data_IF_275627471630
#
_entry.id   IF_275627471630
#
_cell.length_a   1.000
_cell.length_b   1.000
_cell.length_c   1.000
_cell.angle_alpha   90.00
_cell.angle_beta   90.00
_cell.angle_gamma   90.00
#
_symmetry.space_group_name_H-M   'P 1'
#
loop_
_entity.id
_entity.type
_entity.pdbx_description
1 polymer ?
#
# COMPACT_ATOMS: atom_id res chain seq x y z
N UNK A 1 -33.35 4.99 1.10
CA UNK A 1 -32.22 5.17 0.60
C UNK A 1 -32.37 6.05 -0.97
N UNK A 2 -31.57 7.50 -0.88
CA UNK A 2 -32.13 8.05 -1.98
C UNK A 2 -31.93 7.38 -3.54
N UNK A 3 -33.01 7.82 -4.40
CA UNK A 3 -32.82 7.20 -5.28
C UNK A 3 -32.64 6.75 -6.55
N UNK A 4 -30.60 7.24 -6.40
CA UNK A 4 -29.54 7.41 -6.87
C UNK A 4 -28.48 7.55 -6.36
N UNK A 5 -27.55 6.70 -5.75
CA UNK A 5 -26.50 7.12 -4.66
C UNK A 5 -25.17 6.91 -5.79
N UNK A 6 -24.96 6.03 -7.23
CA UNK A 6 -24.46 6.24 -7.95
C UNK A 6 -24.34 7.68 -8.60
N UNK A 7 -25.38 8.89 -9.25
CA UNK A 7 -25.32 9.77 -9.37
C UNK A 7 -24.98 10.69 -8.73
N UNK A 8 -25.34 10.57 -7.18
CA UNK A 8 -25.25 11.14 -5.88
C UNK A 8 -23.67 11.82 -5.79
N UNK A 9 -23.26 10.82 -5.77
CA UNK A 9 -21.36 10.74 -6.11
C UNK A 9 -20.69 11.37 -6.85
N UNK A 10 -21.33 11.02 -7.89
CA UNK A 10 -20.95 11.55 -9.32
C UNK A 10 -20.71 13.17 -9.51
N UNK A 11 -21.69 13.56 -9.22
CA UNK A 11 -22.39 14.99 -9.17
C UNK A 11 -21.56 15.97 -8.19
N UNK A 12 -21.44 15.33 -6.81
CA UNK A 12 -20.90 15.71 -5.42
C UNK A 12 -19.06 15.43 -5.98
N UNK A 13 -18.84 14.83 -6.31
CA UNK A 13 -17.48 14.69 -6.51
C UNK A 13 -16.82 15.11 -7.53
N UNK A 14 -17.61 15.51 -8.85
CA UNK A 14 -17.27 16.48 -9.91
C UNK A 14 -17.18 18.19 -9.67
N UNK A 15 -17.98 18.24 -8.80
CA UNK A 15 -17.90 19.97 -8.01
C UNK A 15 -16.69 19.81 -7.06
N UNK A 16 -16.55 18.90 -6.67
CA UNK A 16 -15.31 19.37 -5.05
C UNK A 16 -13.97 18.96 -5.56
N UNK A 17 -13.51 17.66 -7.10
CA UNK A 17 -12.70 17.44 -7.68
C UNK A 17 -12.51 17.64 -8.74
N UNK A 18 -13.32 18.67 -9.90
CA UNK A 18 -12.40 18.98 -10.75
C UNK A 18 -11.18 19.61 -11.19
N UNK A 19 -10.78 20.08 -10.44
CA UNK A 19 -9.61 20.31 -10.56
C UNK A 19 -8.58 19.86 -10.92
N UNK A 20 -8.79 17.99 -9.53
CA UNK A 20 -8.22 16.82 -10.18
C UNK A 20 -7.96 16.28 -11.09
N UNK A 21 -9.69 16.01 -11.48
CA UNK A 21 -9.67 15.65 -13.24
C UNK A 21 -9.16 16.75 -14.50
N UNK A 22 -8.96 17.82 -13.67
CA UNK A 22 -8.18 18.31 -14.63
C UNK A 22 -6.80 17.86 -14.86
N UNK A 23 -6.34 18.37 -13.68
CA UNK A 23 -4.72 17.70 -13.72
C UNK A 23 -4.47 16.55 -14.54
N UNK A 24 -5.18 14.99 -14.07
CA UNK A 24 -5.25 13.95 -14.69
C UNK A 24 -5.57 13.81 -15.94
N UNK A 25 -6.10 14.72 -16.80
CA UNK A 25 -6.30 14.39 -17.93
C UNK A 25 -5.20 15.14 -18.50
N UNK A 26 -4.64 16.13 -18.16
CA UNK A 26 -3.47 17.51 -18.71
C UNK A 26 -1.98 16.52 -18.41
N UNK A 27 -2.21 15.90 -18.17
CA UNK A 27 -1.10 14.93 -17.66
C UNK A 27 -1.11 13.68 -18.42
N UNK A 28 -2.32 13.02 -18.61
CA UNK A 28 -2.47 11.56 -19.31
C UNK A 28 -2.03 12.61 -20.53
N UNK A 29 -2.70 13.50 -21.52
CA UNK A 29 -2.68 13.91 -22.66
C UNK A 29 -1.18 14.39 -23.00
N UNK A 30 -0.40 14.53 -22.02
CA UNK A 30 1.20 14.85 -22.39
C UNK A 30 2.15 13.55 -21.98
N UNK A 31 1.41 12.65 -21.62
CA UNK A 31 1.93 11.59 -20.90
C UNK A 31 2.92 10.52 -22.85
N UNK A 32 3.93 10.89 -22.39
CA UNK A 32 4.59 10.56 -24.03
C UNK A 32 4.87 9.19 -24.31
N UNK A 33 5.00 9.08 -25.53
CA UNK A 33 5.33 7.58 -26.02
C UNK A 33 6.66 6.84 -25.47
N UNK A 34 7.37 7.56 -24.94
CA UNK A 34 8.69 7.24 -24.26
C UNK A 34 8.56 6.95 -23.29
N UNK A 35 7.11 7.16 -22.86
CA UNK A 35 7.36 6.55 -20.99
C UNK A 35 6.03 4.94 -21.15
N UNK A 36 5.86 4.63 -22.61
CA UNK A 36 5.34 3.55 -22.93
C UNK A 36 6.30 2.90 -22.91
N UNK A 37 7.62 2.20 -22.59
CA UNK A 37 9.01 1.59 -22.71
C UNK A 37 8.70 0.81 -21.21
N UNK A 38 7.77 1.10 -20.29
CA UNK A 38 8.27 0.71 -19.31
C UNK A 38 7.59 -0.99 -19.12
N UNK A 39 7.89 -1.56 -18.20
CA UNK A 39 7.62 -3.58 -18.86
C UNK A 39 6.14 -3.54 -17.99
N UNK A 40 5.69 -4.41 -18.33
CA UNK A 40 4.49 -4.75 -18.04
C UNK A 40 4.17 -5.15 -16.90
N UNK A 41 2.76 -4.89 -16.24
CA UNK A 41 2.81 -4.81 -14.78
C UNK A 41 1.66 -5.40 -14.03
N UNK A 42 2.17 -6.71 -13.77
CA UNK A 42 1.07 -7.51 -13.13
C UNK A 42 0.44 -7.49 -11.65
N UNK A 43 -0.86 -7.56 -11.98
CA UNK A 43 -2.04 -6.83 -11.14
C UNK A 43 -2.64 -8.42 -11.01
N UNK A 44 -3.83 -8.23 -9.85
CA UNK A 44 -4.39 -9.35 -9.48
C UNK A 44 -5.95 -8.26 -9.39
N UNK A 45 -6.64 -9.31 -9.28
CA UNK A 45 -8.43 -9.06 -8.39
C UNK A 45 -9.03 -10.24 -8.33
N UNK A 46 -10.08 -10.13 -7.55
CA UNK A 46 -11.13 -11.48 -7.12
C UNK A 46 -12.29 -11.07 -7.88
N UNK A 47 -12.70 -11.86 -8.56
CA UNK A 47 -13.77 -12.48 -8.81
C UNK A 47 -14.86 -13.62 -8.78
N UNK A 48 -15.92 -13.60 -8.25
CA UNK A 48 -16.67 -14.84 -7.66
C UNK A 48 -15.49 -15.68 -6.89
N UNK A 49 -14.85 -14.65 -5.81
CA UNK A 49 -14.19 -15.53 -4.71
C UNK A 49 -13.22 -16.30 -5.25
N UNK A 50 -12.46 -15.72 -6.98
CA UNK A 50 -11.29 -16.42 -6.98
C UNK A 50 -10.32 -15.13 -7.45
N UNK A 51 -9.25 -15.10 -6.43
CA UNK A 51 -7.94 -14.67 -7.54
C UNK A 51 -7.43 -14.83 -8.76
N UNK A 52 -7.99 -13.74 -9.65
CA UNK A 52 -7.81 -13.38 -11.57
C UNK A 52 -6.06 -12.96 -11.28
N UNK A 53 -5.28 -12.97 -12.12
CA UNK A 53 -4.14 -11.92 -12.83
C UNK A 53 -4.50 -11.84 -14.08
N UNK A 54 -3.95 -10.00 -13.97
CA UNK A 54 -4.04 -9.52 -15.38
C UNK A 54 -2.57 -8.48 -15.61
N UNK A 55 -2.08 -8.87 -16.84
CA UNK A 55 -1.16 -8.20 -16.99
C UNK A 55 -1.62 -6.82 -18.01
N UNK A 56 -0.99 -5.71 -17.87
CA UNK A 56 -1.16 -4.30 -18.26
C UNK A 56 0.55 -4.12 -19.11
N UNK A 57 -0.04 -3.87 -20.07
CA UNK A 57 1.42 -3.07 -21.15
C UNK A 57 2.09 -2.04 -20.31
N UNK A 58 2.99 -1.20 -20.19
CA UNK A 58 3.58 -0.31 -19.75
C UNK A 58 3.30 1.34 -20.36
N UNK A 59 2.18 1.23 -21.13
CA UNK A 59 1.76 2.35 -22.12
C UNK A 59 0.36 3.38 -20.85
N UNK A 60 -0.02 1.95 -20.14
CA UNK A 60 -0.90 2.38 -19.07
C UNK A 60 -0.74 3.39 -17.68
N UNK A 61 -1.87 4.53 -17.50
CA UNK A 61 -1.10 5.51 -16.76
C UNK A 61 -1.53 5.12 -15.66
N UNK A 62 -0.83 4.58 -14.48
CA UNK A 62 -1.69 3.84 -13.19
C UNK A 62 -1.84 4.93 -11.96
N UNK A 63 -3.37 4.79 -11.71
CA UNK A 63 -3.98 5.25 -10.23
C UNK A 63 -3.32 4.63 -9.31
N UNK A 64 -2.85 4.98 -8.38
CA UNK A 64 -3.12 4.05 -6.76
C UNK A 64 -3.28 4.27 -6.00
N UNK A 65 -4.66 3.43 -5.43
CA UNK A 65 -5.28 3.86 -4.12
C UNK A 65 -4.68 2.92 -2.94
N UNK A 66 -4.54 3.35 -2.27
CA UNK A 66 -3.92 2.29 -0.48
C UNK A 66 -4.64 1.28 0.45
N UNK A 67 -4.02 0.35 0.58
CA UNK A 67 -4.64 -0.58 1.90
C UNK A 67 -3.23 -0.82 2.33
N UNK A 68 -3.59 -1.85 3.54
CA UNK A 68 -3.26 -2.57 4.78
C UNK A 68 -3.45 -3.95 4.56
N UNK A 69 -2.62 -4.55 5.02
CA UNK A 69 -2.80 -5.69 5.47
C UNK A 69 -2.84 -6.21 7.30
N UNK A 70 -3.08 -5.14 8.23
CA UNK A 70 -3.18 -4.82 9.26
C UNK A 70 -4.61 -5.48 9.97
N UNK A 71 -5.57 -5.51 9.12
CA UNK A 71 -6.54 -5.67 9.68
C UNK A 71 -7.54 -6.46 8.51
N UNK A 72 -8.31 -7.07 8.45
CA UNK A 72 -8.88 -7.87 7.25
C UNK A 72 -9.93 -7.77 6.80
N UNK A 73 -10.77 -6.40 7.92
CA UNK A 73 -11.84 -5.62 7.04
C UNK A 73 -11.72 -3.96 6.39
N UNK A 74 -12.10 -3.33 5.54
CA UNK A 74 -12.37 -2.52 5.17
C UNK A 74 -12.36 -1.48 6.18
N UNK A 75 -11.42 -0.23 6.20
CA UNK A 75 -12.10 0.54 6.84
C UNK A 75 -12.71 1.80 6.09
N UNK A 76 -13.25 2.61 6.36
CA UNK A 76 -13.75 3.69 5.89
C UNK A 76 -13.00 4.33 5.22
N UNK A 77 -11.95 4.73 5.98
CA UNK A 77 -10.71 5.76 4.77
C UNK A 77 -10.69 4.25 3.87
N UNK A 78 -10.17 3.14 3.69
CA UNK A 78 -10.20 2.30 2.31
C UNK A 78 -11.31 2.62 1.72
N UNK A 79 -12.29 2.25 1.88
CA UNK A 79 -13.79 2.54 0.94
C UNK A 79 -13.92 3.83 0.28
N UNK A 80 -14.05 5.02 1.38
CA UNK A 80 -13.88 6.24 0.64
C UNK A 80 -12.45 6.50 -0.57
N UNK A 81 -11.38 5.79 -0.61
CA UNK A 81 -10.17 6.06 -1.05
C UNK A 81 -10.40 4.83 -2.55
N UNK A 82 -11.16 3.72 -2.17
CA UNK A 82 -11.57 3.06 -3.37
C UNK A 82 -12.52 3.61 -4.52
N UNK A 83 -13.64 3.87 -3.64
CA UNK A 83 -14.41 5.43 -4.47
C UNK A 83 -13.82 6.30 -4.99
N UNK A 84 -12.69 6.94 -4.33
CA UNK A 84 -12.03 7.97 -4.86
C UNK A 84 -11.29 7.62 -6.30
N UNK A 85 -10.53 6.39 -5.79
CA UNK A 85 -9.49 6.22 -7.25
C UNK A 85 -10.30 6.04 -8.13
N UNK A 86 -11.77 5.32 -8.34
CA UNK A 86 -12.33 4.74 -9.54
C UNK A 86 -13.10 5.85 -10.21
N UNK A 87 -13.74 7.26 -9.11
CA UNK A 87 -14.61 8.32 -9.91
C UNK A 87 -13.15 8.84 -10.52
N UNK A 88 -11.86 8.93 -9.83
CA UNK A 88 -11.29 9.59 -10.66
C UNK A 88 -10.61 9.06 -11.67
N UNK A 89 -10.46 8.08 -12.00
CA UNK A 89 -10.32 7.13 -12.88
C UNK A 89 -11.24 7.31 -14.18
N UNK A 90 -12.68 6.91 -14.03
CA UNK A 90 -13.87 7.06 -15.04
C UNK A 90 -13.92 8.39 -15.21
N UNK A 91 -13.52 9.43 -14.37
CA UNK A 91 -14.51 11.10 -14.93
C UNK A 91 -12.53 11.26 -16.22
N UNK A 92 -11.79 10.77 -15.57
CA UNK A 92 -10.09 11.28 -16.04
C UNK A 92 -10.12 10.40 -17.67
N UNK A 93 -10.33 9.20 -17.32
CA UNK A 93 -10.51 8.33 -18.93
C UNK A 93 -12.09 8.97 -19.81
N UNK A 94 -13.32 9.65 -18.94
CA UNK A 94 -14.18 10.23 -19.95
C UNK A 94 -13.83 11.35 -20.62
N UNK A 95 -13.35 12.97 -19.87
CA UNK A 95 -12.69 13.80 -20.45
C UNK A 95 -11.50 14.04 -21.28
N UNK A 96 -10.62 12.66 -20.98
CA UNK A 96 -9.60 12.55 -21.83
C UNK A 96 -10.21 12.21 -23.28
N UNK A 97 -11.51 11.42 -23.37
CA UNK A 97 -12.29 11.35 -24.85
C UNK A 97 -12.99 12.45 -25.28
N UNK A 98 -13.51 13.06 -24.39
CA UNK A 98 -14.71 13.92 -24.92
C UNK A 98 -14.66 15.87 -24.78
N UNK A 99 -12.64 15.75 -24.13
CA UNK A 99 -12.74 17.34 -23.78
C UNK A 99 -13.08 17.92 -22.60
N UNK A 100 -11.98 18.50 -21.76
CA UNK A 100 -12.53 19.04 -20.75
C UNK A 100 -13.13 20.40 -20.78
N UNK A 101 -14.63 20.43 -19.86
CA UNK A 101 -16.05 21.38 -19.93
C UNK A 101 -15.97 21.16 -18.42
N UNK A 102 -16.88 22.36 -18.14
CA UNK A 102 -18.40 21.69 -17.27
C UNK A 102 -18.89 20.48 -17.57
N UNK A 103 -19.04 19.76 -16.56
CA UNK A 103 -19.92 18.90 -16.79
C UNK A 103 -22.07 18.89 -16.62
N UNK A 104 -22.32 18.37 -17.95
CA UNK A 104 -23.64 18.84 -18.09
C UNK A 104 -24.44 17.32 -17.46
N UNK A 105 -25.96 17.25 -17.77
CA UNK A 105 -26.72 16.43 -16.74
C UNK A 105 -26.24 15.00 -18.13
N UNK A 106 -25.80 14.88 -19.58
CA UNK A 106 -25.65 13.90 -19.91
C UNK A 106 -24.28 13.41 -19.79
N UNK A 107 -23.04 14.01 -19.44
CA UNK A 107 -22.03 13.57 -18.69
C UNK A 107 -21.96 13.02 -17.44
N UNK A 108 -22.86 13.47 -16.69
CA UNK A 108 -22.97 12.84 -15.50
C UNK A 108 -23.62 11.26 -15.66
N UNK A 109 -24.65 11.47 -16.73
CA UNK A 109 -25.12 9.70 -16.95
C UNK A 109 -24.28 9.06 -17.67
N UNK A 110 -23.40 9.26 -18.76
CA UNK A 110 -22.33 8.70 -18.89
C UNK A 110 -21.46 8.28 -17.93
N UNK A 111 -21.24 8.97 -17.39
CA UNK A 111 -19.92 8.97 -16.52
C UNK A 111 -20.80 8.07 -15.05
N UNK A 112 -21.98 7.83 -14.85
CA UNK A 112 -22.56 6.67 -14.01
C UNK A 112 -23.04 5.22 -14.44
N UNK A 113 -23.23 5.34 -16.14
CA UNK A 113 -23.12 4.16 -16.92
C UNK A 113 -21.96 3.50 -16.76
N UNK A 114 -20.66 3.83 -17.13
CA UNK A 114 -19.32 3.89 -17.01
C UNK A 114 -19.02 3.17 -15.62
N UNK A 115 -19.04 4.01 -14.58
CA UNK A 115 -19.02 3.47 -13.46
C UNK A 115 -19.77 2.23 -12.84
N UNK A 116 -20.93 1.74 -13.14
CA UNK A 116 -21.41 0.27 -13.38
C UNK A 116 -20.72 -0.72 -14.04
N UNK A 117 -20.02 -0.80 -14.76
CA UNK A 117 -18.62 -1.44 -15.06
C UNK A 117 -17.34 -1.23 -15.15
N UNK A 118 -16.56 -3.06 -15.51
CA UNK A 118 -15.02 -2.77 -15.21
C UNK A 118 -14.36 -1.38 -15.29
N UNK A 119 -12.96 -1.35 -14.64
CA UNK A 119 -12.26 0.17 -15.20
C UNK A 119 -11.66 -0.40 -16.86
N UNK A 120 -12.15 0.50 -17.46
CA UNK A 120 -11.59 0.72 -18.79
C UNK A 120 -11.22 2.21 -19.37
N UNK A 121 -9.76 2.19 -20.37
CA UNK A 121 -9.86 3.21 -20.79
C UNK A 121 -8.35 3.19 -20.30
N UNK A 122 -7.42 4.45 -20.68
CA UNK A 122 -5.77 4.44 -20.59
C UNK A 122 -5.45 4.55 -19.03
N UNK A 123 -6.25 5.57 -18.07
CA UNK A 123 -5.96 5.36 -16.73
C UNK A 123 -6.24 3.91 -16.12
N UNK A 124 -5.68 3.62 -15.26
CA UNK A 124 -6.15 2.16 -14.56
C UNK A 124 -5.94 2.30 -13.50
N UNK A 125 -6.91 2.27 -12.38
CA UNK A 125 -6.82 2.50 -10.67
C UNK A 125 -6.50 0.94 -10.65
N UNK A 126 -5.79 0.92 -9.27
CA UNK A 126 -4.88 -0.58 -8.64
C UNK A 126 -5.01 -0.03 -7.19
N UNK A 127 -4.89 -1.20 -6.23
CA UNK A 127 -4.92 -0.82 -4.92
C UNK A 127 -3.25 -0.94 -4.71
N UNK A 128 -2.35 -0.25 -3.89
CA UNK A 128 -1.41 -1.07 -3.35
C UNK A 128 -1.42 -1.43 -1.78
N UNK A 129 -1.13 -2.65 -1.51
CA UNK A 129 -1.18 -2.90 -0.26
C UNK A 129 0.19 -2.05 0.65
N UNK A 130 0.31 -1.36 0.95
CA UNK A 130 1.28 -0.28 1.88
C UNK A 130 2.03 -0.86 3.34
N UNK A 131 1.67 -1.55 3.82
CA UNK A 131 2.36 -2.52 4.87
C UNK A 131 1.80 -3.57 5.31
N UNK A 132 2.72 -4.65 4.82
CA UNK A 132 2.60 -6.18 4.85
C UNK A 132 3.42 -6.55 5.80
N UNK A 133 3.63 -6.03 7.36
CA UNK A 133 4.50 -5.79 7.91
C UNK A 133 3.94 -6.28 9.27
N UNK A 134 2.96 -5.87 9.86
CA UNK A 134 2.31 -6.00 11.13
C UNK A 134 0.89 -6.43 11.06
N UNK A 135 0.33 -8.28 10.88
CA UNK A 135 -0.77 -8.20 11.49
C UNK A 135 -1.85 -7.61 11.62
N UNK A 136 -1.78 -7.34 12.74
CA UNK A 136 -2.47 -6.25 13.80
C UNK A 136 -1.66 -4.83 14.14
N UNK A 137 -1.60 -4.05 13.36
CA UNK A 137 -1.30 -2.55 13.57
C UNK A 137 -1.63 -1.84 14.41
N UNK A 138 -2.75 -1.74 14.38
CA UNK A 138 -3.73 -0.68 14.54
C UNK A 138 -4.56 -1.39 16.10
N UNK A 139 -3.95 -2.22 16.39
CA UNK A 139 -5.44 -3.03 17.45
C UNK A 139 -6.75 -3.25 17.01
N UNK A 140 -7.04 -3.13 15.67
CA UNK A 140 -8.89 -3.26 15.58
C UNK A 140 -8.45 -4.65 14.94
N UNK A 141 -7.21 -5.47 14.69
CA UNK A 141 -8.09 -6.93 14.47
C UNK A 141 -8.98 -8.14 14.70
N UNK A 142 -9.87 -8.43 14.56
CA UNK A 142 -10.54 -9.28 15.11
C UNK A 142 -10.12 -10.31 15.47
N UNK A 143 -8.47 -10.70 14.77
CA UNK A 143 -7.73 -12.31 15.25
C UNK A 143 -6.80 -11.79 15.99
N UNK A 144 -6.86 -10.58 16.51
CA UNK A 144 -5.93 -9.86 17.29
C UNK A 144 -5.18 -10.90 18.65
N UNK A 145 -5.76 -11.49 19.01
CA UNK A 145 -5.19 -12.30 20.24
C UNK A 145 -4.49 -13.83 20.19
N UNK A 146 -5.48 -14.18 19.31
CA UNK A 146 -4.85 -15.20 18.37
C UNK A 146 -3.30 -15.09 17.51
N UNK A 147 -3.34 -14.00 16.79
CA UNK A 147 -1.91 -13.64 16.11
C UNK A 147 -1.39 -13.58 17.38
N UNK A 148 -1.33 -12.97 18.29
CA UNK A 148 -0.81 -13.16 19.89
C UNK A 148 -0.37 -14.46 20.48
N UNK A 149 -1.23 -15.11 20.28
CA UNK A 149 -1.19 -16.39 21.32
C UNK A 149 -0.63 -17.59 20.19
N UNK A 150 -0.52 -17.22 19.27
CA UNK A 150 0.24 -18.54 17.88
C UNK A 150 1.77 -17.87 17.92
N UNK A 151 2.13 -16.88 18.65
CA UNK A 151 3.34 -16.58 18.26
C UNK A 151 3.79 -15.52 17.01
N UNK A 152 2.72 -15.02 15.91
CA UNK A 152 3.11 -14.85 14.63
C UNK A 152 2.84 -13.19 15.18
N UNK A 153 2.63 -12.34 16.31
CA UNK A 153 2.14 -11.25 16.02
C UNK A 153 3.45 -10.02 15.81
N UNK A 154 4.49 -10.60 15.95
CA UNK A 154 6.11 -9.95 15.00
C UNK A 154 6.17 -10.18 13.60
N UNK A 155 5.33 -11.37 13.12
CA UNK A 155 5.76 -11.68 11.66
C UNK A 155 5.24 -10.94 10.80
N UNK A 156 6.00 -10.76 9.53
CA UNK A 156 5.51 -9.67 8.52
C UNK A 156 3.78 -10.63 8.27
N UNK A 157 3.07 -9.73 7.47
CA UNK A 157 2.14 -10.05 7.16
C UNK A 157 1.93 -11.68 6.13
N UNK A 158 2.86 -11.53 5.50
CA UNK A 158 3.11 -12.26 4.48
C UNK A 158 3.73 -14.31 4.78
N UNK A 159 4.09 -13.59 6.19
CA UNK A 159 4.41 -14.67 6.89
C UNK A 159 3.49 -15.46 7.89
N UNK A 160 2.34 -14.77 8.02
CA UNK A 160 1.39 -15.29 9.16
C UNK A 160 0.16 -16.11 8.47
N UNK A 161 0.27 -17.70 9.07
CA UNK A 161 -0.25 -18.70 9.03
C UNK A 161 -1.65 -18.49 9.73
N UNK A 162 -2.71 -18.81 8.75
CA UNK A 162 -4.10 -18.97 8.89
C UNK A 162 -4.57 -20.06 10.19
N UNK A 163 -3.96 -20.80 10.24
CA UNK A 163 -4.21 -22.53 10.81
C UNK A 163 -4.57 -22.47 12.29
N UNK A 164 -3.58 -21.36 13.34
CA UNK A 164 -4.25 -21.08 14.38
C UNK A 164 -4.61 -19.80 14.31
N UNK A 165 -5.36 -19.16 13.87
CA UNK A 165 -6.12 -17.69 14.09
C UNK A 165 -7.72 -18.12 14.33
N UNK A 166 -8.06 -17.50 15.03
CA UNK A 166 -9.79 -17.81 15.10
C UNK A 166 -10.28 -16.12 15.31
N UNK A 167 -11.53 -15.92 15.02
CA UNK A 167 -12.06 -14.70 15.66
C UNK A 167 -11.89 -15.02 17.94
N UNK A 168 -11.27 -13.44 17.70
CA UNK A 168 -11.23 -13.12 19.38
C UNK A 168 -13.13 -12.72 20.15
N UNK A 169 -13.70 -13.28 20.23
CA UNK A 169 -14.85 -13.66 20.82
C UNK A 169 -14.72 -11.97 21.48
N UNK A 170 -13.76 -11.73 22.82
CA UNK A 170 -13.68 -10.59 23.69
C UNK A 170 -13.60 -9.32 23.01
N UNK A 171 -12.98 -9.28 21.59
CA UNK A 171 -12.73 -8.04 20.69
C UNK A 171 -14.30 -8.36 20.42
N UNK A 172 -14.96 -9.34 20.01
CA UNK A 172 -16.25 -8.93 19.05
C UNK A 172 -17.24 -8.77 19.89
N UNK A 173 -17.19 -9.51 21.55
CA UNK A 173 -18.36 -8.77 22.24
C UNK A 173 -18.00 -7.28 22.93
N UNK A 174 -16.75 -6.77 22.76
CA UNK A 174 -16.58 -5.43 23.04
C UNK A 174 -17.04 -4.33 22.02
N UNK A 175 -16.84 -5.07 20.99
CA UNK A 175 -16.93 -3.72 19.56
C UNK A 175 -17.83 -4.12 18.62
N UNK A 176 -18.77 -5.15 18.90
CA UNK A 176 -19.96 -5.11 18.38
C UNK A 176 -20.67 -3.55 18.37
N UNK A 177 -20.97 -3.28 16.69
CA UNK A 177 -21.58 -1.96 16.39
C UNK A 177 -20.71 -0.65 16.47
N UNK A 178 -19.31 -0.96 16.58
CA UNK A 178 -18.52 0.26 16.64
C UNK A 178 -17.23 -0.07 15.88
N UNK A 179 -16.46 -1.23 15.84
CA UNK A 179 -15.40 -1.66 15.12
C UNK A 179 -15.76 -3.23 14.15
N UNK A 180 -17.29 -3.64 14.53
CA UNK A 180 -16.96 -4.95 13.62
C UNK A 180 -19.02 -4.86 14.08
N UNK A 181 -19.40 -5.34 12.71
CA UNK A 181 -20.55 -5.92 13.16
C UNK A 181 -20.51 -7.51 13.02
N UNK A 182 -22.03 -8.34 12.87
CA UNK A 182 -22.29 -9.95 13.39
C UNK A 182 -21.91 -10.53 11.58
N UNK A 183 -22.20 -9.56 10.74
CA UNK A 183 -21.80 -9.93 9.33
C UNK A 183 -20.41 -10.18 8.79
N UNK A 184 -19.71 -9.12 9.65
CA UNK A 184 -18.18 -9.07 9.01
C UNK A 184 -17.87 -10.56 10.20
N UNK A 185 -17.94 -10.51 11.01
CA UNK A 185 -17.86 -11.21 12.01
C UNK A 185 -17.91 -12.58 10.99
N UNK A 186 -18.86 -13.14 10.79
CA UNK A 186 -19.28 -14.35 9.69
C UNK A 186 -18.68 -13.95 8.52
N UNK A 187 -18.76 -13.16 7.85
CA UNK A 187 -17.81 -13.42 6.68
C UNK A 187 -16.14 -13.68 6.75
N UNK A 188 -15.31 -12.76 8.32
CA UNK A 188 -14.35 -13.34 8.21
C UNK A 188 -13.89 -14.36 8.99
N UNK A 189 -15.05 -15.02 9.95
CA UNK A 189 -14.89 -16.45 9.96
C UNK A 189 -14.79 -17.57 8.46
N UNK A 190 -15.76 -17.31 8.02
CA UNK A 190 -15.92 -18.27 6.80
C UNK A 190 -14.77 -17.85 5.77
N UNK A 191 -14.27 -17.00 5.54
CA UNK A 191 -13.04 -16.94 4.47
C UNK A 191 -11.97 -17.46 5.13
N UNK A 192 -11.32 -17.20 6.67
CA UNK A 192 -10.36 -17.40 7.53
C UNK A 192 -10.33 -19.43 7.15
N UNK A 193 -11.09 -20.24 7.16
CA UNK A 193 -12.07 -21.51 7.42
C UNK A 193 -11.55 -21.87 5.60
N UNK A 194 -11.65 -20.76 4.48
CA UNK A 194 -10.73 -21.35 3.32
C UNK A 194 -9.77 -20.58 2.59
N UNK A 195 -8.90 -20.12 3.79
CA UNK A 195 -7.70 -19.18 3.10
C UNK A 195 -6.24 -19.82 3.53
N UNK A 196 -6.61 -21.49 3.41
CA UNK A 196 -5.51 -22.51 3.17
C UNK A 196 -4.29 -22.11 3.98
N UNK A 197 -4.24 -21.51 4.84
CA UNK A 197 -3.04 -21.23 5.55
C UNK A 197 -2.56 -19.87 4.93
N UNK A 198 -2.98 -18.93 4.70
CA UNK A 198 -2.06 -17.84 3.74
C UNK A 198 -2.88 -16.20 4.53
N UNK A 199 -2.22 -15.61 5.32
CA UNK A 199 -2.72 -14.34 5.66
C UNK A 199 -3.68 -13.67 4.92
N UNK A 200 -2.29 -13.47 3.97
CA UNK A 200 -2.99 -12.24 3.00
C UNK A 200 -3.65 -12.97 1.65
N UNK A 201 -3.67 -13.76 1.63
CA UNK A 201 -5.12 -14.72 0.91
C UNK A 201 -6.56 -14.37 1.64
N UNK A 202 -6.09 -14.29 2.82
CA UNK A 202 -7.57 -14.43 3.81
C UNK A 202 -7.78 -13.01 3.61
N UNK A 203 -6.97 -11.63 3.71
CA UNK A 203 -7.66 -10.76 4.10
C UNK A 203 -7.69 -10.20 2.46
N UNK A 204 -7.19 -10.25 1.51
CA UNK A 204 -7.94 -10.10 0.28
C UNK A 204 -9.58 -10.60 -0.08
N UNK A 205 -9.42 -11.49 0.54
CA UNK A 205 -10.44 -12.50 0.25
C UNK A 205 -12.08 -11.69 0.64
N UNK A 206 -11.72 -11.59 2.06
CA UNK A 206 -12.15 -10.69 3.19
C UNK A 206 -12.55 -9.22 2.28
N UNK A 207 -11.55 -8.45 2.25
CA UNK A 207 -11.82 -7.29 1.39
C UNK A 207 -12.16 -6.69 0.09
N UNK A 208 -11.87 -7.96 -0.77
CA UNK A 208 -12.79 -8.01 -1.98
C UNK A 208 -14.25 -8.67 -1.99
N UNK A 209 -14.31 -9.13 -0.80
CA UNK A 209 -15.75 -9.55 -0.64
C UNK A 209 -16.97 -8.50 -0.44
N UNK A 210 -16.03 -7.54 0.81
CA UNK A 210 -16.42 -6.49 1.33
C UNK A 210 -16.90 -5.64 0.08
N UNK A 211 -15.87 -5.39 -0.67
CA UNK A 211 -15.82 -4.27 -2.17
C UNK A 211 -17.04 -4.75 -3.11
N UNK A 212 -17.60 -5.81 -3.51
CA UNK A 212 -18.24 -6.79 -4.03
C UNK A 212 -19.72 -6.05 -3.50
N UNK A 213 -20.00 -6.57 -2.55
CA UNK A 213 -21.30 -5.64 -1.30
C UNK A 213 -21.44 -4.22 -1.86
N UNK A 214 -19.80 -3.62 -1.23
CA UNK A 214 -20.12 -2.32 -1.07
C UNK A 214 -20.62 -2.12 -3.20
N UNK A 215 -20.29 -2.83 -3.69
CA UNK A 215 -20.17 -2.27 -5.15
C UNK A 215 -21.75 -2.34 -5.78
N UNK A 216 -22.21 -3.21 -5.35
CA UNK A 216 -23.72 -3.45 -5.64
C UNK A 216 -24.50 -2.19 -4.76
N UNK A 217 -24.09 -1.78 -3.80
CA UNK A 217 -24.73 -1.35 -2.57
C UNK A 217 -24.84 0.42 -3.42
N UNK A 218 -23.82 0.52 -3.60
CA UNK A 218 -23.62 1.93 -4.57
C UNK A 218 -23.89 2.15 -5.84
N UNK A 219 -24.10 0.53 -6.56
CA UNK A 219 -24.02 0.97 -8.60
C UNK A 219 -23.03 1.45 -9.16
N UNK A 220 -22.03 1.14 -8.16
CA UNK A 220 -20.25 1.43 -9.28
C UNK A 220 -19.27 0.24 -8.57
N UNK A 221 -19.06 -0.33 -10.20
CA UNK A 221 -18.04 -1.43 -10.43
C UNK A 221 -16.48 -1.05 -9.18
N UNK A 222 -16.40 -1.48 -8.47
CA UNK A 222 -15.48 -0.87 -7.44
C UNK A 222 -14.09 -1.93 -7.61
N UNK A 223 -14.38 -2.96 -7.80
CA UNK A 223 -13.40 -4.29 -8.02
C UNK A 223 -12.15 -3.74 -8.55
N UNK A 224 -11.56 -2.92 -7.85
CA UNK A 224 -9.99 -2.54 -8.42
C UNK A 224 -9.14 -3.50 -8.81
N UNK A 225 -8.10 -3.68 -9.92
CA UNK A 225 -7.19 -4.12 -9.32
C UNK A 225 -6.39 -3.89 -7.60
N UNK A 226 -5.35 -4.72 -7.36
CA UNK A 226 -4.26 -4.63 -6.45
C UNK A 226 -2.86 -5.34 -6.88
N UNK A 227 -2.08 -4.94 -6.22
CA UNK A 227 -0.71 -5.63 -6.37
C UNK A 227 -0.28 -5.68 -4.62
N UNK A 228 0.44 -6.63 -4.40
CA UNK A 228 1.35 -7.09 -3.29
C UNK A 228 2.47 -6.84 -3.32
N UNK A 229 2.93 -5.42 -2.21
CA UNK A 229 4.69 -5.04 -2.21
C UNK A 229 4.58 -5.05 -0.56
N UNK A 230 5.96 -5.11 0.01
CA UNK A 230 7.21 -5.25 -0.94
C UNK A 230 7.10 -7.12 -0.89
N UNK A 231 6.83 -7.49 0.38
CA UNK A 231 7.18 -8.62 0.55
C UNK A 231 7.08 -10.37 -0.36
N UNK A 232 5.57 -9.98 -1.00
CA UNK A 232 5.19 -10.88 -2.06
C UNK A 232 6.31 -10.84 -3.13
N UNK A 233 6.19 -9.60 -3.87
CA UNK A 233 6.92 -9.22 -4.65
C UNK A 233 8.23 -9.51 -4.77
N UNK A 234 9.37 -9.52 -3.36
CA UNK A 234 10.26 -9.61 -3.20
C UNK A 234 10.61 -10.93 -3.31
N UNK A 235 9.67 -12.12 -2.77
CA UNK A 235 9.85 -13.49 -2.57
C UNK A 235 9.40 -13.92 -4.36
N UNK A 236 9.07 -13.36 -5.14
CA UNK A 236 8.67 -14.00 -6.64
C UNK A 236 10.09 -12.97 -7.51
N UNK A 237 10.49 -12.28 -6.95
CA UNK A 237 11.76 -11.58 -7.70
C UNK A 237 12.95 -12.62 -7.70
N UNK A 238 14.08 -12.27 -8.63
CA UNK A 238 15.33 -12.88 -8.10
C UNK A 238 16.25 -11.54 -7.89
N UNK A 239 17.46 -12.05 -7.90
CA UNK A 239 18.67 -10.80 -6.91
C UNK A 239 18.89 -9.85 -8.29
N UNK A 240 18.31 -9.92 -9.27
CA UNK A 240 18.65 -8.79 -10.60
C UNK A 240 17.34 -8.61 -10.91
N UNK A 241 16.31 -8.40 -10.35
CA UNK A 241 15.20 -7.42 -10.20
C UNK A 241 15.47 -6.45 -9.39
N UNK A 242 14.04 -5.75 -9.72
CA UNK A 242 14.15 -4.21 -9.54
C UNK A 242 14.06 -4.04 -7.79
N UNK A 243 13.59 -4.74 -6.75
CA UNK A 243 13.52 -4.28 -5.57
C UNK A 243 14.91 -4.84 -4.85
N UNK A 244 15.34 -6.04 -5.22
CA UNK A 244 16.95 -6.64 -4.84
C UNK A 244 18.12 -5.78 -5.22
N UNK A 245 17.84 -5.03 -6.96
CA UNK A 245 18.77 -4.04 -6.76
C UNK A 245 18.60 -2.93 -6.33
N UNK A 246 17.29 -2.47 -5.75
CA UNK A 246 16.76 -1.11 -5.07
C UNK A 246 17.79 -1.10 -3.69
N UNK A 247 17.76 -2.16 -2.65
CA UNK A 247 18.13 -2.72 -1.29
C UNK A 247 19.67 -2.69 -1.48
N UNK A 248 20.32 -3.37 -2.61
CA UNK A 248 21.84 -3.65 -3.02
C UNK A 248 22.40 -2.26 -3.04
N UNK A 249 22.02 -1.79 -3.91
CA UNK A 249 22.66 -0.11 -4.26
C UNK A 249 22.36 0.95 -2.71
N UNK A 250 21.13 1.08 -2.24
CA UNK A 250 21.28 1.59 -0.84
C UNK A 250 22.21 0.89 0.37
N UNK A 251 22.76 0.02 0.10
CA UNK A 251 23.46 -0.53 0.83
C UNK A 251 25.00 -1.11 0.62
N UNK A 252 25.23 -0.07 -0.49
CA UNK A 252 26.67 -0.54 -1.21
C UNK A 252 27.96 -0.07 -0.37
N UNK A 253 27.46 0.99 -0.20
CA UNK A 253 28.34 2.13 0.84
C UNK A 253 28.18 3.24 1.67
N UNK A 254 28.98 3.44 2.73
CA UNK A 254 28.65 4.84 3.24
C UNK A 254 27.70 5.82 2.84
N UNK A 255 28.61 6.32 1.82
CA UNK A 255 27.47 7.49 0.81
C UNK A 255 26.35 7.01 0.53
N UNK A 256 26.32 5.77 -0.21
CA UNK A 256 24.51 5.39 -0.58
C UNK A 256 23.52 5.21 0.79
N UNK A 257 24.33 4.85 1.87
CA UNK A 257 23.54 4.83 3.05
C UNK A 257 22.98 6.69 3.67
N UNK A 258 24.30 6.94 3.27
CA UNK A 258 24.11 8.33 3.99
C UNK A 258 22.91 9.42 2.96
N UNK A 259 23.35 9.05 2.06
CA UNK A 259 22.19 10.01 1.01
C UNK A 259 21.12 9.33 1.28
N UNK A 260 20.42 7.91 1.32
CA UNK A 260 19.66 7.21 1.78
C UNK A 260 18.75 7.74 3.15
N UNK A 261 19.31 7.98 4.14
CA UNK A 261 19.23 8.89 5.27
C UNK A 261 18.96 10.42 5.24
N UNK A 262 19.37 11.30 4.24
CA UNK A 262 19.11 12.11 3.83
C UNK A 262 17.75 11.96 3.11
N UNK A 263 17.22 11.39 2.26
CA UNK A 263 16.08 11.13 1.85
C UNK A 263 14.84 11.90 3.06
N UNK A 264 15.17 10.84 3.69
CA UNK A 264 14.10 10.22 5.27
C UNK A 264 14.07 11.55 6.35
N UNK A 265 15.26 12.34 6.12
CA UNK A 265 15.55 13.40 6.77
C UNK A 265 16.15 13.06 8.32
N UNK A 266 16.87 12.04 8.20
CA UNK A 266 17.15 11.52 9.51
C UNK A 266 19.15 11.74 9.27
N UNK A 267 19.56 11.94 10.76
CA UNK A 267 20.92 11.44 11.22
C UNK A 267 21.57 10.34 10.93
N UNK A 268 23.09 10.24 10.25
CA UNK A 268 23.87 9.17 10.61
C UNK A 268 24.23 8.75 12.02
N UNK A 269 24.32 9.88 12.95
CA UNK A 269 25.23 9.77 13.78
C UNK A 269 25.10 8.72 14.84
N UNK A 270 23.51 8.16 14.85
CA UNK A 270 23.21 7.23 15.91
C UNK A 270 23.52 5.92 15.00
N UNK A 271 23.32 6.06 13.55
CA UNK A 271 23.26 4.58 12.95
C UNK A 271 22.16 3.65 12.95
N UNK A 272 21.11 4.44 13.95
CA UNK A 272 19.83 3.10 14.27
C UNK A 272 18.73 2.54 13.17
N UNK A 273 18.45 3.63 11.90
CA UNK A 273 17.57 3.29 10.63
C UNK A 273 17.80 2.43 10.10
N UNK A 274 17.27 1.16 9.81
CA UNK A 274 17.63 0.32 9.08
C UNK A 274 17.28 0.61 8.39
N UNK A 275 17.37 0.62 6.72
CA UNK A 275 17.14 0.90 5.22
C UNK A 275 15.96 -0.21 4.62
N UNK A 276 16.19 -1.74 5.33
CA UNK A 276 15.64 -2.73 5.34
C UNK A 276 15.87 -3.56 6.28
N UNK A 277 14.92 -4.02 6.76
CA UNK A 277 15.14 -4.79 8.54
C UNK A 277 14.81 -6.44 8.00
N UNK A 278 16.16 -7.06 8.28
CA UNK A 278 16.23 -8.32 8.48
C UNK A 278 15.58 -9.19 9.33
N UNK A 279 14.50 -10.21 8.57
CA UNK A 279 14.31 -11.11 9.63
C UNK A 279 14.65 -12.01 10.09
N UNK A 280 14.05 -12.23 11.44
CA UNK A 280 15.13 -13.38 12.23
C UNK A 280 15.33 -15.02 11.52
N UNK A 281 15.59 -15.87 11.95
CA UNK A 281 15.40 -17.30 12.32
C UNK A 281 14.06 -17.65 12.44
N UNK A 282 13.44 -17.28 13.07
CA UNK A 282 12.27 -16.95 13.58
C UNK A 282 11.29 -16.75 13.13
N UNK A 283 11.55 -16.23 11.97
CA UNK A 283 10.41 -14.92 10.97
C UNK A 283 9.78 -14.29 11.94
N UNK A 284 10.70 -13.76 12.59
CA UNK A 284 10.31 -12.28 13.06
C UNK A 284 10.45 -11.20 12.08
N UNK A 285 9.49 -9.91 11.79
CA UNK A 285 10.17 -9.28 10.46
C UNK A 285 9.42 -7.74 10.90
N UNK A 286 8.67 -7.97 12.14
CA UNK A 286 7.89 -6.51 12.77
C UNK A 286 8.96 -5.52 12.72
N UNK A 287 8.51 -4.29 11.81
CA UNK A 287 9.11 -2.76 11.66
C UNK A 287 9.31 -1.96 13.43
N UNK A 288 8.40 -2.46 13.77
CA UNK A 288 8.46 -1.55 15.10
C UNK A 288 8.93 -2.07 16.07
N UNK A 289 8.95 -3.50 16.28
CA UNK A 289 9.79 -4.37 17.23
C UNK A 289 11.31 -4.84 17.10
N UNK A 290 11.49 -3.93 15.78
CA UNK A 290 12.83 -3.86 15.41
C UNK A 290 13.57 -2.99 15.81
N UNK A 291 15.44 -3.33 16.64
CA UNK A 291 16.14 -1.87 16.92
C UNK A 291 17.58 -2.81 16.22
N UNK A 292 18.03 -1.30 15.64
CA UNK A 292 19.24 -1.66 14.18
C UNK A 292 20.35 -0.80 15.20
N UNK A 293 21.36 -1.40 14.55
CA UNK A 293 22.50 -0.84 14.70
C UNK A 293 23.45 -0.90 12.98
N UNK A 294 23.73 0.12 12.57
CA UNK A 294 24.73 -0.06 11.13
C UNK A 294 26.28 0.23 11.65
N UNK A 295 27.15 -1.04 11.11
CA UNK A 295 28.54 -0.88 11.66
C UNK A 295 29.27 -1.19 10.25
N UNK A 296 30.10 -0.07 10.58
CA UNK A 296 30.95 0.12 9.29
C UNK A 296 32.16 0.19 9.47
N UNK A 297 33.48 0.08 8.72
CA UNK A 297 34.94 -0.24 8.93
C UNK A 297 35.01 0.62 7.30
N UNK A 298 36.00 1.52 7.80
CA UNK A 298 36.12 2.53 6.70
C UNK A 298 34.17 3.10 5.78
N UNK A 299 34.46 2.94 4.83
CA UNK A 299 33.33 3.42 4.06
C UNK A 299 32.38 2.23 3.74
N UNK A 300 33.20 0.51 3.98
CA UNK A 300 32.15 -0.47 3.90
C UNK A 300 31.29 -0.53 5.63
N UNK A 301 29.91 -0.86 4.71
CA UNK A 301 28.81 -1.45 5.81
C UNK A 301 29.28 -2.82 5.77
N UNK A 302 30.37 -3.00 7.47
CA UNK A 302 30.92 -4.32 7.66
C UNK A 302 29.32 -4.93 8.06
N UNK A 303 28.52 -4.24 8.69
CA UNK A 303 27.26 -5.72 9.23
C UNK A 303 25.96 -4.38 9.66
N UNK A 304 25.01 -5.40 10.24
CA UNK A 304 24.02 -4.83 10.61
C UNK A 304 23.75 -5.92 12.07
N UNK A 305 23.59 -4.78 13.49
CA UNK A 305 23.00 -5.99 14.31
C UNK A 305 21.38 -5.49 14.35
N UNK A 306 20.69 -6.34 15.23
CA UNK A 306 19.32 -6.17 14.99
C UNK A 306 19.17 -7.09 16.34
N UNK A 307 18.15 -6.33 17.41
CA UNK A 307 17.38 -6.92 18.05
C UNK A 307 15.85 -6.80 18.10
N UNK A 308 15.31 -7.72 17.94
CA UNK A 308 13.43 -7.57 18.18
C UNK A 308 13.32 -7.63 19.87
N UNK A 309 12.79 -6.97 20.15
CA UNK A 309 12.29 -6.76 21.30
C UNK A 309 10.72 -6.51 21.43
N UNK A 310 9.74 -7.34 22.50
CA UNK A 310 8.15 -7.19 22.23
C UNK A 310 7.99 -5.68 22.49
N UNK A 311 7.27 -4.93 21.70
CA UNK A 311 7.13 -3.74 21.76
C UNK A 311 5.57 -3.36 21.47
N UNK A 312 5.23 -2.65 22.21
CA UNK A 312 3.71 -2.02 21.61
C UNK A 312 3.48 -1.60 20.27
N UNK A 313 2.58 -1.61 19.71
CA UNK A 313 1.79 -1.29 18.36
C UNK A 313 1.32 -0.03 18.57
N UNK A 314 0.43 0.59 17.49
CA UNK A 314 -0.28 1.37 17.38
C UNK A 314 -1.92 1.68 18.09
N UNK A 315 -1.94 2.48 18.72
CA UNK A 315 -3.59 2.43 19.33
C UNK A 315 -4.15 2.26 18.22
N UNK A 316 -5.76 2.40 18.74
CA UNK A 316 -6.99 2.08 17.63
C UNK A 316 -7.78 3.98 18.20
N UNK A 317 -8.33 4.56 17.42
CA UNK A 317 -8.86 5.48 18.13
C UNK A 317 -10.21 5.68 18.96
N UNK A 318 -10.68 4.16 19.18
CA UNK A 318 -11.62 4.33 20.06
C UNK A 318 -11.35 3.82 21.57
N UNK A 319 -10.13 2.92 22.17
CA UNK A 319 -9.39 2.30 22.98
C UNK A 319 -8.10 2.78 22.81
N UNK A 320 -7.51 4.15 23.38
CA UNK A 320 -6.05 4.06 22.72
C UNK A 320 -4.67 3.38 23.85
N UNK A 321 -5.77 3.19 25.16
CA UNK A 321 -4.82 2.40 25.88
C UNK A 321 -4.61 0.67 25.55
N UNK A 322 -5.80 0.42 24.70
CA UNK A 322 -5.81 -1.00 24.14
C UNK A 322 -4.89 -1.31 22.69
N UNK A 323 -3.64 -1.34 23.25
CA UNK A 323 -2.60 -1.13 21.98
C UNK A 323 -2.21 -3.19 21.77
N UNK A 324 -2.25 -3.45 20.84
CA UNK A 324 -1.84 -4.51 20.17
C UNK A 324 0.09 -4.76 20.41
N UNK A 325 0.42 -6.00 20.40
CA UNK A 325 2.02 -6.14 20.90
C UNK A 325 2.62 -6.99 19.49
N UNK A 326 3.73 -6.42 19.26
CA UNK A 326 4.23 -6.94 18.16
C UNK A 326 5.41 -8.25 19.28
N UNK A 327 4.98 -9.84 19.44
CA UNK A 327 5.58 -10.59 20.49
C UNK A 327 6.97 -11.18 19.79
N UNK A 328 8.14 -10.98 19.83
CA UNK A 328 9.28 -11.55 20.00
C UNK A 328 10.47 -10.79 20.52
N UNK A 329 11.49 -12.20 21.21
CA UNK A 329 12.75 -11.89 21.35
C UNK A 329 13.88 -12.25 20.40
N UNK A 330 14.86 -11.59 19.94
CA UNK A 330 16.02 -12.29 19.29
C UNK A 330 16.68 -11.43 18.74
N UNK A 331 18.08 -11.33 18.60
CA UNK A 331 19.40 -11.15 18.48
C UNK A 331 20.06 -11.36 17.58
N UNK A 332 20.61 -11.09 16.49
CA UNK A 332 21.69 -11.20 15.64
C UNK A 332 22.36 -10.36 14.72
N UNK A 333 23.17 -10.78 14.15
CA UNK A 333 23.84 -10.06 13.05
C UNK A 333 24.15 -9.92 11.57
N UNK A 334 23.72 -9.20 10.70
CA UNK A 334 23.76 -9.80 8.99
C UNK A 334 25.01 -8.89 8.46
N UNK A 335 26.02 -9.77 7.64
CA UNK A 335 27.02 -9.27 6.72
C UNK A 335 26.58 -7.65 5.70
N UNK A 336 27.20 -7.32 6.34
CA UNK A 336 27.02 -5.90 5.30
C UNK A 336 27.09 -6.13 3.99
N UNK A 337 27.87 -7.03 3.28
CA UNK A 337 27.65 -7.89 1.94
C UNK A 337 27.06 -7.80 1.38
N UNK A 338 26.29 -9.11 2.62
CA UNK A 338 24.71 -9.36 1.61
C UNK A 338 23.71 -8.77 1.49
N UNK A 339 23.64 -7.53 2.26
CA UNK A 339 22.36 -6.18 2.00
C UNK A 339 23.15 -5.79 0.63
N UNK A 340 24.20 -5.53 0.18
CA UNK A 340 25.21 -4.97 -0.92
C UNK A 340 25.11 -6.12 -2.13
N UNK A 341 24.59 -7.19 -2.07
CA UNK A 341 24.73 -8.24 -3.16
C UNK A 341 23.49 -8.99 -2.38
N UNK A 342 22.05 -8.10 -2.40
CA UNK A 342 20.95 -8.79 -1.79
C UNK A 342 20.24 -9.69 -2.32
N UNK A 343 19.78 -10.82 -1.54
CA UNK A 343 18.79 -11.74 -2.14
C UNK A 343 17.79 -12.33 -0.52
N UNK A 344 16.56 -11.94 -0.88
CA UNK A 344 15.42 -12.00 -0.35
C UNK A 344 15.31 -13.83 0.55
N UNK A 345 15.81 -14.50 -0.60
CA UNK A 345 16.24 -15.77 -0.09
C UNK A 345 17.30 -16.07 1.31
N UNK A 346 18.16 -15.67 0.84
CA UNK A 346 18.92 -15.66 2.11
C UNK A 346 19.16 -14.84 3.23
N UNK A 347 18.44 -13.06 2.77
CA UNK A 347 19.05 -12.22 3.64
C UNK A 347 17.16 -11.74 3.70
N UNK A 348 16.17 -12.57 3.97
CA UNK A 348 14.94 -12.13 3.98
C UNK A 348 14.62 -10.96 4.97
N UNK A 349 14.34 -9.76 4.30
CA UNK A 349 14.30 -8.52 5.03
C UNK A 349 12.64 -7.52 4.65
N UNK A 350 12.31 -6.65 5.49
CA UNK A 350 11.28 -5.60 4.93
C UNK A 350 11.86 -4.26 4.52
N UNK A 351 11.93 -3.73 3.48
CA UNK A 351 12.58 -2.46 2.95
C UNK A 351 11.52 -1.47 3.65
N UNK A 352 12.07 -0.17 4.22
CA UNK A 352 11.38 1.17 4.52
C UNK A 352 10.40 1.53 2.66
N UNK A 353 9.29 1.95 3.54
CA UNK A 353 8.13 2.46 2.44
C UNK A 353 9.13 3.21 0.98
N UNK A 354 9.42 4.55 1.29
CA UNK A 354 10.16 4.87 0.06
C UNK A 354 11.25 4.57 -0.80
N UNK A 355 11.82 3.23 -0.11
CA UNK A 355 12.58 2.42 -1.24
C UNK A 355 11.37 1.42 -2.25
N UNK A 356 10.65 0.43 -1.72
CA UNK A 356 9.97 -0.51 -2.44
C UNK A 356 9.21 0.85 -3.36
N UNK A 357 8.58 1.80 -2.89
CA UNK A 357 7.79 2.48 -3.73
C UNK A 357 8.19 2.90 -5.04
N UNK A 358 9.65 3.28 -4.85
CA UNK A 358 10.54 3.29 -6.41
C UNK A 358 9.93 2.36 -7.56
N UNK A 359 9.69 1.06 -6.86
CA UNK A 359 9.07 -0.23 -7.47
C UNK A 359 7.93 -0.16 -7.97
N UNK A 360 6.90 0.79 -7.80
CA UNK A 360 5.50 0.76 -7.78
C UNK A 360 5.29 1.45 -8.90
N UNK A 361 4.29 1.07 -9.84
CA UNK A 361 3.94 1.52 -11.21
C UNK A 361 3.34 2.88 -11.31
N UNK A 362 3.30 3.57 -10.53
CA UNK A 362 1.96 4.58 -10.27
C UNK A 362 2.44 5.90 -10.75
N UNK A 363 2.01 6.18 -11.38
CA UNK A 363 1.76 7.63 -12.14
C UNK A 363 1.32 8.76 -11.11
N UNK A 364 0.34 8.39 -10.80
CA UNK A 364 -0.47 9.17 -9.67
C UNK A 364 -0.85 8.37 -8.36
N UNK A 365 -1.24 9.12 -7.23
CA UNK A 365 -1.58 8.34 -6.00
C UNK A 365 -2.55 8.86 -5.33
N UNK A 366 -3.47 8.71 -4.47
CA UNK A 366 -4.25 8.75 -3.65
C UNK A 366 -4.02 8.35 -2.52
N UNK A 367 -3.51 9.08 -1.49
CA UNK A 367 -3.64 8.55 -0.11
C UNK A 367 -4.77 8.60 1.05
N UNK A 368 -4.70 7.30 1.50
CA UNK A 368 -5.78 7.00 2.30
C UNK A 368 -5.14 6.90 3.97
N UNK A 369 -5.53 7.58 4.65
CA UNK A 369 -5.03 8.15 6.06
C UNK A 369 -4.09 8.79 6.53
N UNK A 370 -3.31 9.35 5.42
CA UNK A 370 -2.13 10.35 5.04
C UNK A 370 -3.16 11.70 5.18
N UNK A 371 -3.79 11.84 5.17
CA UNK A 371 -4.42 13.42 5.06
C UNK A 371 -4.92 14.01 6.04
N UNK A 372 -5.84 12.63 7.00
CA UNK A 372 -5.94 13.47 9.04
C UNK A 372 -4.83 13.25 9.78
N UNK A 373 -3.58 12.06 9.63
CA UNK A 373 -2.81 11.75 10.14
C UNK A 373 -1.36 12.58 10.05
N UNK A 374 -1.59 13.52 9.29
CA UNK A 374 -0.26 14.13 8.62
C UNK A 374 0.82 13.30 9.11
N UNK A 375 1.30 12.47 7.77
CA UNK A 375 2.27 12.20 7.60
C UNK A 375 3.69 12.93 6.57
N UNK A 376 3.56 14.08 6.67
CA UNK A 376 4.50 14.80 6.22
C UNK A 376 5.78 14.19 5.77
N UNK A 377 6.77 13.35 6.71
CA UNK A 377 7.73 12.87 6.91
C UNK A 377 7.78 11.70 5.98
N UNK A 378 6.60 10.89 5.67
CA UNK A 378 6.25 9.94 4.32
C UNK A 378 6.42 10.11 3.32
N UNK A 379 5.50 11.09 2.91
CA UNK A 379 5.31 11.99 1.69
C UNK A 379 6.86 12.45 1.09
N UNK A 380 7.83 13.02 1.94
CA UNK A 380 8.64 13.68 2.24
C UNK A 380 9.70 13.06 1.73
N UNK A 381 9.92 12.04 2.42
CA UNK A 381 10.81 10.48 1.83
C UNK A 381 10.83 10.19 0.44
N UNK A 382 9.15 9.75 0.54
CA UNK A 382 8.82 9.14 -0.85
C UNK A 382 9.51 10.46 -2.22
N UNK A 383 9.14 11.86 -2.00
CA UNK A 383 9.52 12.38 -2.94
C UNK A 383 11.10 12.54 -2.92
N UNK A 384 11.49 13.01 -1.66
CA UNK A 384 12.82 13.33 -1.77
C UNK A 384 14.43 11.78 -2.47
N UNK A 385 13.91 10.71 -2.21
CA UNK A 385 14.19 9.42 -2.76
C UNK A 385 14.32 9.78 -4.32
N UNK A 386 12.80 9.87 -4.82
CA UNK A 386 12.50 9.95 -6.71
C UNK A 386 13.69 11.10 -7.08
N UNK A 387 13.54 12.02 -6.72
CA UNK A 387 14.31 13.59 -7.22
C UNK A 387 15.30 12.84 -6.48
N UNK A 388 16.67 12.50 -5.21
CA UNK A 388 17.84 11.84 -5.84
C UNK A 388 17.88 11.10 -7.00
N UNK A 389 16.84 10.27 -7.22
CA UNK A 389 17.67 9.08 -8.13
C UNK A 389 17.57 9.92 -9.79
N UNK A 390 16.73 10.93 -9.73
CA UNK A 390 16.43 11.37 -11.26
C UNK A 390 17.63 12.18 -10.78
N UNK A 391 18.53 12.95 -10.69
CA UNK A 391 19.49 13.39 -10.10
C UNK A 391 20.63 12.92 -10.45
N UNK A 392 20.56 11.17 -10.76
CA UNK A 392 22.14 10.36 -10.85
C UNK A 392 21.90 9.92 -9.45
N UNK A 393 21.46 10.89 -7.97
CA UNK A 393 22.39 10.24 -6.76
C UNK A 393 21.28 8.92 -6.19
N UNK A 394 21.97 8.28 -5.13
CA UNK A 394 21.47 7.37 -4.40
C UNK A 394 21.53 5.80 -5.41
N UNK A 395 20.26 5.50 -6.39
CA UNK A 395 20.34 4.80 -7.16
C UNK A 395 20.72 4.70 -8.85
N UNK A 396 21.28 3.90 -9.18
CA UNK A 396 21.18 4.27 -10.30
C UNK A 396 20.70 3.40 -11.50
N UNK A 397 20.66 3.52 -12.94
CA UNK A 397 19.95 2.77 -14.30
C UNK A 397 18.48 2.47 -14.00
N UNK A 398 18.14 2.91 -13.56
CA UNK A 398 16.63 2.38 -12.66
C UNK A 398 15.69 2.42 -14.00
N UNK A 399 16.31 3.62 -15.05
CA UNK A 399 15.45 3.43 -15.81
C UNK A 399 15.58 2.90 -17.00
N UNK A 400 16.79 2.60 -17.05
CA UNK A 400 17.69 2.01 -17.90
C UNK A 400 17.57 0.94 -17.96
N UNK A 401 17.68 0.24 -17.00
CA UNK A 401 17.70 -1.67 -16.69
C UNK A 401 16.42 -2.08 -16.00
N UNK A 402 15.44 -1.03 -14.98
CA UNK A 402 14.25 -1.50 -15.10
C UNK A 402 13.16 -0.99 -15.45
N UNK A 403 13.28 0.28 -16.14
CA UNK A 403 11.91 0.88 -16.83
C UNK A 403 11.00 1.82 -15.77
N UNK A 404 11.66 2.02 -15.00
CA UNK A 404 11.44 2.69 -13.44
C UNK A 404 11.12 4.14 -13.69
N UNK A 405 10.35 4.30 -13.66
CA UNK A 405 9.92 6.44 -13.70
C UNK A 405 10.48 6.97 -12.62
N UNK A 406 11.56 8.11 -12.62
CA UNK A 406 12.20 8.45 -11.00
C UNK A 406 11.37 10.25 -11.10
N UNK A 407 10.09 10.30 -12.21
CA UNK A 407 9.49 11.74 -11.76
C UNK A 407 8.85 11.20 -10.73
N UNK A 408 7.79 12.31 -10.40
CA UNK A 408 7.50 12.41 -8.82
C UNK A 408 6.14 12.47 -9.84
N UNK A 409 5.27 11.12 -9.52
CA UNK A 409 3.95 10.66 -9.36
C UNK A 409 2.84 11.77 -9.02
N UNK A 410 1.89 12.08 -9.43
CA UNK A 410 0.91 12.83 -9.07
C UNK A 410 0.50 12.55 -8.03
N UNK A 411 0.49 13.69 -6.90
CA UNK A 411 -0.04 13.43 -5.41
C UNK A 411 -1.10 14.02 -5.42
N UNK A 412 -2.58 13.41 -5.82
CA UNK A 412 -3.69 13.91 -5.62
C UNK A 412 -3.72 14.08 -3.78
N UNK A 413 -4.91 14.26 -3.80
CA UNK A 413 -5.35 14.37 -2.02
C UNK A 413 -4.41 14.80 -1.11
N UNK A 414 -3.66 16.15 -1.58
CA UNK A 414 -2.55 16.44 -0.04
C UNK A 414 -3.05 18.09 0.15
N UNK A 415 -3.96 18.40 -1.08
CA UNK A 415 -4.32 19.51 -1.04
C UNK A 415 -6.29 19.27 -0.78
N UNK A 416 -6.20 19.60 0.59
CA UNK A 416 -7.41 19.08 1.10
C UNK A 416 -8.87 19.87 0.60
N UNK A 417 -8.60 20.95 0.08
CA UNK A 417 -9.38 22.09 -0.76
C UNK A 417 -10.39 20.85 -2.04
N UNK A 418 -9.33 20.63 -2.73
CA UNK A 418 -8.78 19.40 -4.10
C UNK A 418 -9.56 17.98 -3.51
N UNK A 419 -10.23 18.02 -2.37
CA UNK A 419 -10.37 16.45 -1.97
C UNK A 419 -11.95 16.24 -1.89
N UNK A 420 -12.55 14.97 -2.61
CA UNK A 420 -13.66 14.71 -2.11
C UNK A 420 -13.94 13.76 -1.10
N UNK A 421 -14.70 14.67 -0.19
CA UNK A 421 -15.20 14.32 1.07
C UNK A 421 -16.44 13.47 0.60
N UNK A 422 -16.55 12.69 1.15
CA UNK A 422 -17.95 11.55 1.58
C UNK A 422 -19.32 12.72 1.90
N UNK A 423 -19.66 12.57 1.47
CA UNK A 423 -21.17 14.01 2.03
C UNK A 423 -21.86 13.47 3.43
N UNK A 424 -21.78 12.67 3.83
CA UNK A 424 -22.55 12.23 4.92
C UNK A 424 -21.50 12.30 5.73
N UNK A 425 -20.54 11.32 5.78
CA UNK A 425 -19.26 10.54 6.91
C UNK A 425 -18.47 11.94 7.32
N UNK A 426 -18.27 13.00 6.18
CA UNK A 426 -17.32 13.79 5.61
C UNK A 426 -15.49 13.79 6.43
N UNK A 427 -15.70 11.72 5.62
CA UNK A 427 -14.03 11.41 5.90
C UNK A 427 -13.40 11.86 4.93
N UNK A 428 -11.99 11.81 5.15
CA UNK A 428 -10.77 12.70 4.42
C UNK A 428 -10.62 13.09 3.00
#
# INVERSE_FOLDING_TARGET
MPNDLCRMLTEDFLKSSMPCVKVIVEKLASFKKEERQRKPVSLFRFKNGQKVNSSFDGSHFFLRGSLEYSNPQLTLEEVQGIIGARMLETCGNYFHNYSLREPDANDISEICKTLKKPSEGPIIAFLLNTDDIEPDRYSMNPLKETIVTSGQSAFPSAYVRTEKLRIDQQFVDKYEGNLICKREVDLVNRQLENAKGSYVDFVDSVKYAQIEEISETFEIDLELYALRMPIATLQAETKDDLLHHIISETHRNYEAVSQAYNCMRRSMTKRTTLLTVPHSKKGYGSKRAARGKLHFEDTKLKSVSVKYQTTRLYPNDIHPEEVSIAKGEDNFTVAGEKLADYSFSETPSSPQFFLYSLGSPENAVLWHGIGAFAAPELLRSYMSVREGCRRGQLIRDLHEKYGVITDDSLQFNLVPEGMWIHPVHRNI
#
